data_IF_768394887552
#
_entry.id   IF_768394887552
#
_cell.length_a   1.000
_cell.length_b   1.000
_cell.length_c   1.000
_cell.angle_alpha   90.00
_cell.angle_beta   90.00
_cell.angle_gamma   90.00
#
_symmetry.space_group_name_H-M   'P 1'
#
loop_
_entity.id
_entity.type
_entity.pdbx_description
1 polymer ?
#
# COMPACT_ATOMS: atom_id res chain seq x y z
N UNK A 1 16.35 -5.02 -14.00
CA UNK A 1 17.19 -5.70 -13.58
C UNK A 1 17.73 -6.72 -14.66
N UNK A 2 19.24 -6.49 -15.65
CA UNK A 2 19.75 -7.57 -16.21
C UNK A 2 20.61 -8.34 -14.73
N UNK A 3 19.76 -9.76 -14.54
CA UNK A 3 20.19 -10.85 -14.09
C UNK A 3 21.45 -10.97 -15.03
N UNK A 4 22.86 -10.75 -14.20
CA UNK A 4 24.31 -11.33 -14.27
C UNK A 4 24.26 -12.70 -14.64
N UNK A 5 24.30 -13.37 -15.36
CA UNK A 5 24.74 -14.71 -15.81
C UNK A 5 25.76 -15.11 -15.64
N UNK A 6 26.29 -15.44 -14.72
CA UNK A 6 27.07 -16.41 -13.88
C UNK A 6 27.48 -17.36 -14.65
N UNK A 7 27.94 -17.13 -15.90
CA UNK A 7 28.64 -18.26 -16.55
C UNK A 7 29.82 -18.76 -15.55
N UNK A 8 29.25 -20.31 -14.74
CA UNK A 8 29.74 -20.99 -14.23
C UNK A 8 30.54 -21.51 -15.82
N UNK A 9 31.68 -21.22 -16.10
CA UNK A 9 32.82 -21.96 -16.86
C UNK A 9 32.61 -23.10 -16.53
N UNK A 10 32.10 -24.36 -16.78
CA UNK A 10 31.89 -25.79 -16.60
C UNK A 10 32.94 -26.22 -17.33
N UNK A 11 34.14 -25.91 -17.03
CA UNK A 11 34.98 -26.63 -17.73
C UNK A 11 35.02 -27.99 -17.74
N UNK A 12 33.81 -28.88 -18.80
CA UNK A 12 33.96 -30.23 -18.49
C UNK A 12 35.69 -30.92 -18.46
N UNK A 13 36.00 -31.49 -17.35
CA UNK A 13 37.36 -31.92 -16.96
C UNK A 13 36.75 -33.32 -17.81
N UNK A 14 37.88 -33.11 -19.59
CA UNK A 14 37.29 -34.53 -20.32
C UNK A 14 38.86 -35.67 -19.43
N UNK A 15 38.08 -36.49 -18.57
CA UNK A 15 38.63 -37.29 -18.56
C UNK A 15 38.62 -38.24 -19.65
N UNK A 16 40.13 -38.75 -20.21
CA UNK A 16 41.04 -39.06 -21.04
C UNK A 16 40.06 -41.05 -20.61
N UNK A 17 39.73 -41.62 -20.94
CA UNK A 17 39.50 -43.16 -20.54
C UNK A 17 40.32 -43.81 -21.47
N UNK A 18 41.21 -44.84 -20.72
CA UNK A 18 42.03 -45.45 -21.72
C UNK A 18 40.55 -47.06 -21.87
N UNK A 19 40.81 -47.22 -23.06
CA UNK A 19 39.85 -47.99 -23.45
C UNK A 19 39.61 -49.72 -23.41
N UNK A 20 40.52 -50.33 -22.37
CA UNK A 20 40.80 -51.75 -22.38
C UNK A 20 40.62 -51.99 -21.12
N UNK A 21 40.05 -51.27 -19.72
CA UNK A 21 39.58 -52.22 -18.84
C UNK A 21 38.42 -51.46 -18.48
N UNK A 22 37.12 -52.16 -18.54
CA UNK A 22 36.05 -51.75 -18.79
C UNK A 22 35.23 -51.82 -17.38
N UNK A 23 35.69 -51.57 -16.40
CA UNK A 23 35.43 -51.51 -15.06
C UNK A 23 36.13 -50.60 -14.17
N UNK A 24 35.49 -49.44 -13.86
CA UNK A 24 36.53 -48.43 -12.59
C UNK A 24 36.51 -49.32 -11.41
N UNK A 25 37.67 -49.08 -10.63
CA UNK A 25 37.54 -49.74 -9.73
C UNK A 25 36.84 -49.42 -8.85
N UNK A 26 36.00 -49.93 -7.57
CA UNK A 26 35.78 -49.90 -6.43
C UNK A 26 35.14 -48.58 -5.77
N UNK A 27 36.63 -47.74 -5.56
CA UNK A 27 36.96 -46.45 -5.46
C UNK A 27 37.26 -45.47 -5.97
N UNK A 28 37.61 -45.43 -7.13
CA UNK A 28 36.93 -44.64 -8.57
C UNK A 28 35.73 -44.67 -8.33
N UNK A 29 34.90 -45.64 -8.51
CA UNK A 29 33.39 -45.91 -8.90
C UNK A 29 32.87 -44.54 -7.71
N UNK A 30 33.02 -44.86 -6.35
CA UNK A 30 32.76 -44.22 -5.22
C UNK A 30 33.03 -42.51 -5.25
N UNK A 31 34.31 -42.04 -5.67
CA UNK A 31 34.36 -41.21 -6.13
C UNK A 31 33.85 -40.31 -6.74
N UNK A 32 33.69 -41.32 -8.08
CA UNK A 32 32.42 -40.35 -8.96
C UNK A 32 31.56 -40.04 -8.54
N UNK A 33 30.38 -41.13 -7.76
CA UNK A 33 29.18 -40.70 -7.26
C UNK A 33 28.85 -39.94 -6.18
N UNK A 34 30.23 -40.16 -5.15
CA UNK A 34 30.13 -38.87 -4.45
C UNK A 34 30.37 -37.62 -4.91
N UNK A 35 31.03 -37.20 -5.83
CA UNK A 35 31.52 -35.74 -6.24
C UNK A 35 29.98 -35.65 -7.75
N UNK A 36 29.52 -36.67 -7.87
CA UNK A 36 28.61 -35.72 -9.00
C UNK A 36 27.12 -35.59 -7.66
N UNK A 37 27.23 -36.48 -6.57
CA UNK A 37 25.84 -35.75 -5.33
C UNK A 37 26.09 -34.76 -4.90
N UNK A 38 27.45 -34.41 -4.49
CA UNK A 38 27.66 -33.35 -4.33
C UNK A 38 27.42 -31.86 -4.86
N UNK A 39 27.83 -32.00 -6.30
CA UNK A 39 27.63 -31.28 -7.58
C UNK A 39 26.20 -31.32 -7.61
N UNK A 40 25.41 -31.63 -7.60
CA UNK A 40 24.02 -31.67 -7.82
C UNK A 40 23.22 -31.12 -6.07
N UNK A 41 23.97 -31.54 -5.34
CA UNK A 41 23.59 -30.93 -4.17
C UNK A 41 24.06 -29.05 -4.30
N UNK A 42 24.95 -28.85 -4.06
CA UNK A 42 24.95 -27.35 -4.85
C UNK A 42 24.86 -26.50 -5.31
N UNK A 43 24.20 -27.13 -6.86
CA UNK A 43 23.53 -26.70 -7.70
C UNK A 43 22.26 -26.65 -7.33
N UNK A 44 21.55 -27.70 -6.64
CA UNK A 44 20.10 -27.21 -6.33
C UNK A 44 20.25 -26.45 -5.17
N UNK A 45 21.45 -25.93 -4.14
CA UNK A 45 21.06 -25.13 -3.04
C UNK A 45 21.04 -23.97 -3.37
N UNK A 46 22.27 -23.81 -4.65
CA UNK A 46 22.02 -22.33 -5.14
C UNK A 46 20.91 -21.70 -6.15
N UNK A 47 20.32 -22.68 -6.97
CA UNK A 47 19.22 -22.59 -7.18
C UNK A 47 17.67 -22.02 -6.32
N UNK A 48 17.89 -22.53 -5.00
CA UNK A 48 17.00 -22.44 -4.08
C UNK A 48 17.38 -20.85 -3.04
N UNK A 49 18.48 -20.46 -2.94
CA UNK A 49 19.17 -19.48 -2.64
C UNK A 49 19.21 -18.41 -3.46
N UNK A 50 18.71 -18.49 -4.77
CA UNK A 50 18.58 -17.52 -5.89
C UNK A 50 16.98 -17.15 -5.66
N UNK A 51 16.15 -18.17 -5.36
CA UNK A 51 14.23 -17.93 -5.43
C UNK A 51 14.05 -17.19 -4.48
N UNK A 52 14.93 -17.70 -3.07
CA UNK A 52 14.88 -16.99 -1.95
C UNK A 52 14.79 -15.98 -2.05
N UNK A 53 16.04 -15.42 -2.21
CA UNK A 53 16.27 -13.89 -2.63
C UNK A 53 15.61 -13.10 -3.46
N UNK A 54 15.14 -13.59 -4.48
CA UNK A 54 14.02 -13.14 -5.67
C UNK A 54 12.75 -12.72 -4.63
N UNK A 55 12.24 -14.02 -3.95
CA UNK A 55 10.82 -14.01 -3.23
C UNK A 55 11.24 -12.83 -2.52
N UNK A 56 12.27 -12.58 -1.28
CA UNK A 56 12.43 -11.93 -0.34
C UNK A 56 12.84 -10.12 -1.02
N UNK A 57 12.76 -10.09 -2.11
CA UNK A 57 12.86 -8.39 -2.52
C UNK A 57 11.46 -8.83 -3.51
N UNK A 58 10.89 -9.04 -3.76
CA UNK A 58 9.38 -9.17 -4.30
C UNK A 58 8.51 -8.75 -2.42
N UNK A 59 8.64 -9.63 -1.63
CA UNK A 59 7.90 -9.11 -0.32
C UNK A 59 8.20 -8.04 0.36
N UNK A 60 9.85 -7.72 0.25
CA UNK A 60 9.93 -5.95 0.47
C UNK A 60 9.24 -5.04 -0.23
N UNK A 61 9.34 -5.13 -1.88
CA UNK A 61 8.70 -4.56 -2.52
C UNK A 61 7.18 -4.20 -2.47
N UNK A 62 6.45 -5.39 -2.07
CA UNK A 62 5.38 -5.53 -1.87
C UNK A 62 4.71 -4.79 -0.25
N UNK A 63 5.59 -4.79 1.03
CA UNK A 63 5.33 -4.07 2.13
C UNK A 63 5.49 -2.54 2.10
N UNK A 64 7.03 -2.11 1.21
CA UNK A 64 6.54 -0.75 0.35
C UNK A 64 5.38 -0.17 0.45
N UNK A 65 5.10 -0.77 -0.63
CA UNK A 65 3.72 -0.54 -1.37
C UNK A 65 2.29 -0.59 -0.66
N UNK A 66 2.56 -1.14 0.25
CA UNK A 66 1.63 -1.52 1.50
C UNK A 66 1.71 -0.02 2.64
N UNK A 67 2.96 0.51 2.99
CA UNK A 67 3.38 1.54 3.43
C UNK A 67 2.70 3.01 2.95
N UNK A 68 3.45 2.63 1.92
CA UNK A 68 2.85 4.03 0.42
C UNK A 68 1.62 4.49 0.86
N UNK A 69 0.42 3.43 0.62
CA UNK A 69 -1.10 3.33 0.66
C UNK A 69 -1.40 3.29 1.73
N UNK A 70 -1.08 3.14 3.14
CA UNK A 70 -1.58 3.32 4.35
C UNK A 70 -1.35 4.79 4.60
N UNK A 71 0.26 5.47 4.37
CA UNK A 71 0.34 6.68 4.53
C UNK A 71 -0.82 7.75 3.59
N UNK A 72 -1.26 7.47 2.35
CA UNK A 72 -1.88 8.05 1.61
C UNK A 72 -3.49 7.75 2.00
N UNK A 73 -3.81 6.39 2.49
CA UNK A 73 -5.23 6.52 2.92
C UNK A 73 -5.23 7.48 4.58
N UNK A 74 -3.96 7.50 5.03
CA UNK A 74 -3.90 8.26 6.33
C UNK A 74 -4.32 10.01 6.24
N UNK A 75 -3.32 10.34 4.80
CA UNK A 75 -3.57 11.64 4.69
C UNK A 75 -4.84 11.92 3.94
N UNK A 76 -5.75 10.93 3.54
CA UNK A 76 -6.90 11.06 2.93
C UNK A 76 -7.76 11.38 3.62
N UNK A 77 -7.53 10.74 5.10
CA UNK A 77 -8.44 10.75 6.45
C UNK A 77 -8.72 12.00 6.62
N UNK A 78 -7.20 12.72 7.17
CA UNK A 78 -6.77 14.52 7.54
C UNK A 78 -7.54 15.24 6.35
N UNK A 79 -7.49 15.03 5.10
CA UNK A 79 -8.30 16.00 4.08
C UNK A 79 -10.18 15.91 4.13
N UNK A 80 -10.21 14.78 4.15
CA UNK A 80 -11.76 15.00 4.81
C UNK A 80 -12.08 15.10 6.08
N UNK A 81 -11.56 15.30 7.16
CA UNK A 81 -12.09 15.52 8.75
C UNK A 81 -12.01 17.31 8.51
N UNK A 82 -10.45 18.30 7.77
CA UNK A 82 -10.38 18.90 7.92
C UNK A 82 -11.61 20.21 6.70
N UNK A 83 -11.51 19.32 5.79
CA UNK A 83 -12.93 19.76 4.92
C UNK A 83 -14.22 19.62 5.59
N UNK A 84 -14.20 18.95 6.06
CA UNK A 84 -15.72 18.43 6.62
C UNK A 84 -15.69 19.76 7.74
N UNK A 85 -14.89 19.94 8.62
CA UNK A 85 -14.89 21.45 9.76
C UNK A 85 -15.14 22.60 8.83
N UNK A 86 -14.33 23.21 8.10
CA UNK A 86 -14.44 24.06 7.44
C UNK A 86 -15.78 24.24 6.38
N UNK A 87 -16.62 23.38 5.58
CA UNK A 87 -17.91 23.00 5.41
C UNK A 87 -18.38 23.34 6.72
N UNK A 88 -18.78 22.83 8.16
CA UNK A 88 -19.84 23.25 8.62
C UNK A 88 -19.36 24.30 9.48
N UNK A 89 -17.78 25.04 9.96
CA UNK A 89 -17.37 26.62 10.16
C UNK A 89 -18.05 27.62 8.97
N UNK A 90 -18.21 27.47 7.80
CA UNK A 90 -18.62 28.67 6.68
C UNK A 90 -20.20 28.04 6.66
N UNK A 91 -21.04 26.73 7.16
CA UNK A 91 -22.23 27.02 6.69
C UNK A 91 -22.99 27.56 8.56
N UNK A 92 -22.19 27.75 9.54
CA UNK A 92 -22.91 28.48 10.29
C UNK A 92 -22.57 29.83 10.44
N UNK A 93 -21.76 30.27 9.80
CA UNK A 93 -21.50 31.57 9.42
C UNK A 93 -22.72 32.18 8.20
N UNK A 94 -22.96 31.14 7.36
CA UNK A 94 -24.01 31.29 6.87
C UNK A 94 -25.44 31.57 7.42
N UNK A 95 -25.32 30.56 8.34
CA UNK A 95 -26.76 30.43 8.66
C UNK A 95 -27.47 32.00 9.89
N UNK A 96 -26.01 31.98 10.58
CA UNK A 96 -26.07 33.28 11.55
C UNK A 96 -26.00 34.84 10.37
N UNK A 97 -25.49 34.78 8.92
CA UNK A 97 -25.69 36.09 8.53
C UNK A 97 -27.23 35.95 7.70
N UNK A 98 -28.06 35.13 7.32
CA UNK A 98 -29.19 34.83 6.97
C UNK A 98 -30.21 35.30 8.24
N UNK A 99 -29.89 35.12 9.42
CA UNK A 99 -30.85 35.25 10.20
C UNK A 99 -30.63 36.45 11.02
N UNK A 100 -29.25 37.09 11.06
CA UNK A 100 -28.89 38.65 10.42
C UNK A 100 -30.07 39.62 9.64
N UNK A 101 -29.94 38.80 8.75
CA UNK A 101 -30.47 39.45 7.64
C UNK A 101 -32.39 39.44 7.58
N UNK A 102 -32.98 38.29 8.15
CA UNK A 102 -34.13 38.01 8.54
C UNK A 102 -34.74 39.16 9.46
N UNK A 103 -34.07 39.20 10.30
CA UNK A 103 -34.28 40.10 11.51
C UNK A 103 -34.36 41.65 11.07
N UNK A 104 -33.39 41.81 10.16
CA UNK A 104 -33.14 43.20 9.84
C UNK A 104 -34.53 43.90 9.17
N UNK A 105 -34.97 42.71 8.04
CA UNK A 105 -36.20 42.58 7.11
C UNK A 105 -37.02 43.18 8.20
N UNK A 106 -37.83 41.70 8.89
CA UNK A 106 -38.35 42.20 9.86
C UNK A 106 -39.18 43.87 10.68
N UNK A 107 -37.88 44.08 10.80
CA UNK A 107 -37.63 45.70 11.49
C UNK A 107 -38.26 46.31 10.19
N UNK A 108 -37.60 45.96 9.60
CA UNK A 108 -37.66 47.44 8.15
C UNK A 108 -39.58 47.04 8.00
N UNK A 109 -40.04 45.54 8.10
CA UNK A 109 -41.34 45.48 8.24
C UNK A 109 -42.75 46.04 8.81
N UNK A 110 -42.29 46.14 10.33
CA UNK A 110 -42.83 46.52 11.31
C UNK A 110 -42.13 48.39 11.56
N UNK A 111 -41.35 48.76 11.18
CA UNK A 111 -40.79 50.22 10.78
C UNK A 111 -41.80 50.94 9.39
N UNK A 112 -42.34 50.26 7.97
CA UNK A 112 -42.71 50.23 7.45
C UNK A 112 -44.33 50.17 8.17
N UNK A 113 -44.68 49.66 8.04
CA UNK A 113 -46.68 49.45 9.31
C UNK A 113 -46.74 50.79 10.28
N UNK A 114 -45.53 50.72 10.74
CA UNK A 114 -46.21 52.51 11.97
C UNK A 114 -45.80 53.22 11.19
N UNK A 115 -44.94 53.34 10.16
CA UNK A 115 -44.81 54.47 9.00
C UNK A 115 -46.31 55.04 8.18
N UNK A 116 -46.82 53.81 7.53
CA UNK A 116 -48.45 54.30 7.52
C UNK A 116 -49.53 54.72 8.15
N UNK A 117 -49.05 53.94 9.58
CA UNK A 117 -49.86 54.83 10.47
C UNK A 117 -49.89 56.33 10.39
N UNK A 118 -49.28 56.89 10.27
CA UNK A 118 -48.77 58.32 10.41
C UNK A 118 -49.32 58.80 9.24
N UNK A 119 -48.27 58.41 7.86
CA UNK A 119 -49.00 59.08 7.01
C UNK A 119 -50.42 59.35 6.14
N UNK A 120 -50.95 57.97 6.56
CA UNK A 120 -52.34 58.14 6.52
C UNK A 120 -53.08 59.30 7.18
N UNK A 121 -52.58 59.56 8.48
CA UNK A 121 -53.50 61.04 8.85
C UNK A 121 -52.96 62.51 8.12
N UNK A 122 -52.48 62.04 6.85
CA UNK A 122 -52.77 63.54 5.82
C UNK A 122 -53.19 63.61 4.93
N UNK A 123 -54.70 63.62 4.66
CA UNK A 123 -55.17 63.28 3.93
C UNK A 123 -55.19 64.19 2.51
N UNK A 124 -54.07 64.23 1.31
CA UNK A 124 -53.93 65.07 0.25
C UNK A 124 -54.05 64.17 -1.02
N UNK A 125 -55.26 64.21 -1.39
CA UNK A 125 -56.09 64.15 -2.64
C UNK A 125 -54.89 62.97 -3.63
N UNK A 126 -54.91 61.68 -2.85
CA UNK A 126 -54.64 60.71 -4.00
C UNK A 126 -54.23 59.97 -2.72
N UNK A 127 -53.91 58.69 -2.13
CA UNK A 127 -53.67 57.82 -1.30
C UNK A 127 -51.92 56.57 -1.68
N UNK A 128 -51.20 58.06 -3.11
CA UNK A 128 -50.21 56.82 -3.64
C UNK A 128 -49.07 56.64 -2.72
N UNK A 129 -48.95 57.38 -1.06
CA UNK A 129 -47.73 56.99 -0.53
C UNK A 129 -47.96 55.43 0.39
N UNK A 130 -49.56 54.84 0.66
CA UNK A 130 -49.98 53.35 0.80
C UNK A 130 -49.50 52.37 -0.56
N UNK A 131 -49.46 53.12 -1.50
CA UNK A 131 -49.39 52.46 -2.34
C UNK A 131 -47.99 51.74 -2.49
N UNK A 132 -47.23 53.06 -2.23
CA UNK A 132 -45.56 52.08 -2.18
C UNK A 132 -45.02 51.42 -0.92
N UNK A 133 -45.58 51.54 0.10
CA UNK A 133 -45.69 50.62 1.16
C UNK A 133 -46.20 49.51 1.43
N UNK A 134 -47.64 49.08 0.53
CA UNK A 134 -47.45 48.42 0.16
C UNK A 134 -46.73 47.47 -0.62
N UNK A 135 -46.16 48.33 -1.70
CA UNK A 135 -45.47 47.52 -2.49
C UNK A 135 -43.55 47.21 -1.76
N UNK A 136 -43.49 48.16 -0.96
CA UNK A 136 -42.21 47.35 -0.64
C UNK A 136 -42.70 46.68 0.75
N UNK A 137 -43.56 46.72 1.36
CA UNK A 137 -43.71 45.06 2.19
C UNK A 137 -43.89 43.79 1.54
N UNK A 138 -44.51 43.57 0.54
CA UNK A 138 -45.04 43.08 -0.66
C UNK A 138 -43.29 42.50 -1.36
N UNK A 139 -41.83 43.21 -1.52
CA UNK A 139 -40.73 42.84 -1.76
C UNK A 139 -40.12 42.74 -0.74
N UNK A 140 -40.24 43.05 0.43
CA UNK A 140 -39.79 41.97 1.85
C UNK A 140 -39.97 40.78 2.09
N UNK A 141 -41.53 40.52 1.47
CA UNK A 141 -41.96 38.97 2.17
C UNK A 141 -41.48 38.32 1.17
N UNK A 142 -41.01 38.50 -0.17
CA UNK A 142 -40.38 37.83 -1.53
C UNK A 142 -39.00 37.68 -0.95
N UNK A 143 -37.85 38.36 -0.67
CA UNK A 143 -37.16 38.45 0.02
C UNK A 143 -36.77 37.99 1.13
N UNK A 144 -38.08 37.25 2.18
CA UNK A 144 -37.56 36.17 3.22
C UNK A 144 -37.78 35.19 2.88
N UNK A 145 -39.31 34.99 1.86
CA UNK A 145 -39.04 33.77 1.06
C UNK A 145 -38.05 33.21 -0.09
N UNK A 146 -36.91 33.86 -0.07
CA UNK A 146 -35.65 33.78 -0.50
C UNK A 146 -34.73 32.92 0.33
N UNK A 147 -34.76 33.91 1.60
CA UNK A 147 -33.53 33.37 2.57
C UNK A 147 -34.30 31.99 3.18
N UNK A 148 -35.78 31.58 3.26
CA UNK A 148 -36.35 30.74 3.81
C UNK A 148 -35.71 29.91 3.04
N UNK A 149 -35.94 29.37 1.62
CA UNK A 149 -35.46 28.80 0.50
C UNK A 149 -33.57 28.47 0.46
N UNK A 150 -33.21 30.02 0.56
CA UNK A 150 -31.49 29.62 1.52
C UNK A 150 -31.45 28.47 2.37
N UNK A 151 -31.93 28.94 3.51
CA UNK A 151 -31.43 28.10 4.83
C UNK A 151 -32.14 26.77 4.58
N UNK A 152 -33.02 26.20 3.72
CA UNK A 152 -33.34 24.58 3.35
C UNK A 152 -32.72 24.37 2.66
N UNK A 153 -31.83 24.94 1.67
CA UNK A 153 -30.62 24.58 0.37
C UNK A 153 -29.43 24.61 1.43
N UNK A 154 -29.18 25.40 2.55
CA UNK A 154 -27.76 24.80 3.82
C UNK A 154 -27.90 23.60 4.40
N UNK A 155 -29.55 23.70 4.62
CA UNK A 155 -29.47 22.45 5.50
C UNK A 155 -29.50 21.31 4.29
N UNK A 156 -29.70 20.97 3.50
CA UNK A 156 -29.46 20.13 2.52
C UNK A 156 -28.18 19.62 2.60
N UNK A 157 -27.12 20.34 2.61
CA UNK A 157 -25.48 20.42 2.82
C UNK A 157 -25.08 19.29 3.50
N UNK A 158 -25.90 19.15 4.79
CA UNK A 158 -25.87 18.72 5.92
C UNK A 158 -25.76 16.54 5.40
N UNK A 159 -26.21 16.23 4.46
CA UNK A 159 -26.51 14.68 3.77
C UNK A 159 -24.73 14.70 3.24
N UNK A 160 -24.01 15.67 2.79
CA UNK A 160 -22.60 15.90 2.19
C UNK A 160 -21.96 15.20 3.40
N UNK A 161 -21.67 15.79 4.39
CA UNK A 161 -21.27 15.47 5.72
C UNK A 161 -21.70 13.83 6.03
N UNK A 162 -22.77 13.58 6.05
CA UNK A 162 -23.16 11.73 6.31
C UNK A 162 -22.05 10.93 4.96
N UNK A 163 -21.93 11.18 4.18
CA UNK A 163 -21.40 10.40 3.09
C UNK A 163 -19.35 10.92 3.30
N UNK A 164 -18.94 11.91 3.76
CA UNK A 164 -17.69 12.37 4.59
C UNK A 164 -17.63 11.13 5.63
N UNK A 165 -18.41 10.82 6.68
CA UNK A 165 -18.45 10.16 7.77
C UNK A 165 -18.45 8.61 6.90
N UNK A 166 -19.19 8.07 5.97
CA UNK A 166 -18.64 6.85 5.32
C UNK A 166 -17.88 6.36 4.69
N UNK A 167 -17.28 7.96 3.86
CA UNK A 167 -16.20 7.45 3.48
C UNK A 167 -15.36 7.42 4.09
N UNK A 168 -14.76 8.38 5.28
CA UNK A 168 -14.22 8.02 6.41
C UNK A 168 -14.06 6.70 6.99
N UNK A 169 -15.23 6.34 7.34
CA UNK A 169 -15.48 4.58 7.87
C UNK A 169 -14.59 3.87 7.22
N UNK A 170 -15.28 3.46 5.53
CA UNK A 170 -14.71 2.58 4.62
C UNK A 170 -13.28 2.84 4.53
N UNK A 171 -12.73 4.32 4.33
CA UNK A 171 -10.47 4.06 4.65
C UNK A 171 -10.26 3.74 5.73
N UNK A 172 -11.08 3.63 6.97
CA UNK A 172 -10.44 3.52 8.60
C UNK A 172 -10.44 2.00 8.27
N UNK A 173 -11.36 1.17 7.97
CA UNK A 173 -12.15 0.06 7.23
C UNK A 173 -10.05 -0.74 6.69
N UNK A 174 -10.34 0.01 5.73
CA UNK A 174 -9.18 -0.15 3.95
C UNK A 174 -7.86 -0.26 5.06
N UNK A 175 -7.61 0.57 5.88
CA UNK A 175 -6.51 0.87 6.57
C UNK A 175 -6.24 -0.44 7.88
N UNK A 176 -7.18 -0.90 8.20
CA UNK A 176 -7.48 -1.92 9.46
C UNK A 176 -6.50 -2.84 8.79
N UNK A 177 -7.51 -3.10 7.31
CA UNK A 177 -6.85 -4.31 6.58
C UNK A 177 -5.79 -4.61 5.93
N UNK A 178 -4.76 -3.26 5.16
CA UNK A 178 -3.16 -3.04 4.99
C UNK A 178 -2.90 -3.47 6.40
N UNK A 179 -2.98 -2.89 7.38
CA UNK A 179 -1.77 -2.97 8.60
C UNK A 179 -1.89 -4.57 8.92
N UNK A 180 -2.80 -5.90 8.62
CA UNK A 180 -3.63 -7.07 8.79
C UNK A 180 -2.58 -7.47 7.64
N UNK A 181 -2.63 -6.85 6.64
CA UNK A 181 -1.48 -7.20 5.40
C UNK A 181 -0.04 -7.55 5.74
N UNK A 182 0.46 -6.48 6.08
CA UNK A 182 1.90 -6.24 6.88
C UNK A 182 2.23 -6.87 7.75
N UNK A 183 1.47 -7.21 9.01
CA UNK A 183 1.36 -7.97 9.36
C UNK A 183 1.37 -9.88 9.21
N UNK A 184 1.12 -10.45 8.50
CA UNK A 184 0.87 -11.33 7.68
C UNK A 184 2.04 -11.32 6.34
N UNK A 185 2.73 -10.21 5.83
CA UNK A 185 3.63 -10.29 4.91
C UNK A 185 5.13 -10.30 6.15
N UNK A 186 5.36 -9.73 7.15
CA UNK A 186 6.26 -9.90 8.07
C UNK A 186 6.60 -11.59 8.64
N UNK A 187 5.16 -12.05 8.80
CA UNK A 187 5.08 -13.66 8.89
C UNK A 187 5.76 -14.59 7.84
N UNK A 188 5.33 -14.14 6.99
CA UNK A 188 6.03 -14.80 5.73
C UNK A 188 7.39 -14.51 5.30
N UNK A 189 7.90 -13.44 5.67
CA UNK A 189 9.13 -13.03 5.30
C UNK A 189 10.11 -13.67 6.43
N UNK A 190 9.52 -13.92 7.81
CA UNK A 190 10.13 -14.72 8.82
C UNK A 190 10.05 -16.30 8.43
N UNK A 191 9.30 -16.82 7.94
CA UNK A 191 9.18 -18.01 7.57
C UNK A 191 10.23 -18.35 6.14
N UNK A 192 10.11 -17.61 5.14
CA UNK A 192 11.03 -17.52 4.09
C UNK A 192 12.68 -17.60 4.39
N UNK A 193 12.89 -16.76 5.49
CA UNK A 193 14.10 -16.74 6.45
C UNK A 193 14.17 -18.75 7.12
N UNK A 194 14.27 -19.37 6.40
CA UNK A 194 14.19 -20.53 6.98
C UNK A 194 15.88 -20.97 6.20
N UNK A 195 16.72 -20.05 6.80
CA UNK A 195 17.61 -19.92 6.95
C UNK A 195 18.61 -21.48 7.56
N UNK A 196 17.44 -22.31 8.33
CA UNK A 196 18.27 -23.56 9.06
C UNK A 196 17.90 -24.32 8.39
N UNK A 197 16.94 -24.57 7.09
CA UNK A 197 17.19 -25.87 6.21
C UNK A 197 17.93 -25.28 5.20
N UNK A 198 18.49 -24.53 4.63
CA UNK A 198 18.91 -24.20 3.64
C UNK A 198 20.41 -24.75 4.21
N UNK A 199 21.12 -23.84 5.64
CA UNK A 199 21.91 -24.54 6.42
C UNK A 199 22.39 -25.90 6.68
N UNK A 200 21.32 -26.82 6.71
CA UNK A 200 21.30 -27.98 7.22
C UNK A 200 21.59 -28.64 5.58
N UNK A 201 21.24 -28.19 4.26
CA UNK A 201 21.27 -29.03 3.12
C UNK A 201 22.86 -28.53 2.74
N UNK A 202 23.18 -26.85 3.10
CA UNK A 202 24.88 -26.70 2.84
C UNK A 202 25.75 -27.45 3.35
N UNK A 203 25.52 -27.78 4.90
CA UNK A 203 26.35 -28.72 5.60
C UNK A 203 26.02 -30.05 5.05
N UNK A 204 25.20 -30.50 4.41
CA UNK A 204 25.44 -31.59 3.97
C UNK A 204 26.16 -32.10 2.71
N UNK A 205 25.83 -30.88 1.67
CA UNK A 205 26.60 -30.72 0.70
C UNK A 205 28.16 -30.55 0.80
N UNK A 206 28.68 -29.97 1.70
CA UNK A 206 29.63 -29.53 2.23
C UNK A 206 30.02 -31.05 2.84
N UNK A 207 29.86 -31.56 3.48
CA UNK A 207 30.11 -33.21 4.14
C UNK A 207 30.33 -34.18 2.88
N UNK A 208 29.56 -34.03 1.96
CA UNK A 208 29.54 -34.94 0.72
C UNK A 208 31.11 -34.79 0.10
N UNK A 209 31.47 -33.30 0.02
CA UNK A 209 32.70 -32.86 -0.77
C UNK A 209 33.63 -33.08 0.30
N UNK A 210 33.66 -32.82 0.87
CA UNK A 210 34.89 -33.37 1.88
C UNK A 210 34.80 -34.69 1.57
N UNK A 211 33.96 -36.11 1.89
CA UNK A 211 34.22 -36.75 1.37
C UNK A 211 34.18 -37.57 0.29
N UNK A 212 34.72 -36.75 -0.51
CA UNK A 212 34.96 -36.64 -2.54
C UNK A 212 36.54 -36.77 -1.85
N UNK A 213 36.77 -35.40 -1.61
CA UNK A 213 38.02 -34.95 -1.15
C UNK A 213 38.85 -36.08 -0.36
N UNK A 214 38.36 -36.48 0.14
CA UNK A 214 38.75 -37.54 0.92
C UNK A 214 39.00 -39.36 -0.14
N UNK A 215 38.40 -39.36 -0.88
CA UNK A 215 38.20 -40.28 -1.46
C UNK A 215 39.40 -40.06 -2.45
N UNK A 216 39.31 -38.93 -3.75
CA UNK A 216 40.26 -38.71 -4.54
C UNK A 216 41.89 -38.74 -3.96
N UNK A 217 42.01 -38.26 -2.54
CA UNK A 217 43.42 -38.55 -2.63
C UNK A 217 43.83 -40.03 -2.06
N UNK A 218 42.50 -41.09 -1.68
CA UNK A 218 43.18 -42.44 -1.89
C UNK A 218 43.45 -42.93 -3.21
N UNK A 219 42.41 -42.35 -4.40
CA UNK A 219 42.74 -42.90 -5.59
C UNK A 219 44.44 -42.26 -5.90
N UNK A 220 45.11 -41.06 -6.00
CA UNK A 220 46.62 -40.41 -6.33
C UNK A 220 47.32 -41.16 -5.63
N UNK A 221 47.16 -42.05 -4.79
CA UNK A 221 48.17 -42.73 -3.86
C UNK A 221 48.68 -44.49 -4.66
N UNK A 222 48.19 -44.39 -6.07
CA UNK A 222 48.97 -46.17 -6.62
C UNK A 222 50.36 -45.76 -6.37
N UNK A 223 51.07 -46.72 -5.56
CA UNK A 223 52.27 -46.16 -6.24
C UNK A 223 53.06 -46.64 -7.14
N UNK A 224 53.69 -45.22 -7.60
CA UNK A 224 54.40 -44.83 -8.65
C UNK A 224 55.71 -46.36 -8.54
N UNK A 225 55.55 -47.28 -9.26
CA UNK A 225 56.84 -48.21 -9.20
C UNK A 225 58.14 -47.23 -9.62
N UNK A 226 59.08 -47.04 -8.53
CA UNK A 226 60.20 -46.09 -9.26
C UNK A 226 61.15 -47.37 -9.85
N UNK A 227 60.78 -48.74 -9.27
CA UNK A 227 61.83 -49.85 -9.99
C UNK A 227 60.76 -51.26 -10.55
N UNK A 228 61.00 -50.38 -12.58
CA UNK A 228 60.76 -51.74 -12.85
C UNK A 228 61.21 -53.20 -12.81
N UNK A 229 60.79 -54.14 -12.23
CA UNK A 229 61.37 -55.54 -12.44
C UNK A 229 62.51 -55.31 -13.22
N UNK A 230 63.70 -55.85 -13.17
CA UNK A 230 64.88 -55.85 -14.33
C UNK A 230 64.63 -57.30 -14.30
N UNK A 231 64.46 -57.91 -15.33
CA UNK A 231 64.17 -59.28 -15.72
C UNK A 231 65.73 -59.58 -16.54
#
# INVERSE_FOLDING_TARGET
>A
CKVADNGADTAASTIFYDKDDTTLDSAEENAVILGSVALAAQTFINNIRTHIKEATTLLTSVDTIIVDMAARLSKAISYLTTGSAQISDERTTAETAIDGVTNGINRALDDLQLGQTFINKVNYGGNPESDYGAYASKELQVATELLQQAGAYLSLHSTSGRYGEYSGREISLANGMLNQASGVLRQVSSRLSLAGATNSYQSFANTRYALYQKALKRIEKIPVWRNYPKD
#
